data_IF_220917449683
#
_entry.id   IF_220917449683
#
_cell.length_a   1.000
_cell.length_b   1.000
_cell.length_c   1.000
_cell.angle_alpha   90.00
_cell.angle_beta   90.00
_cell.angle_gamma   90.00
#
_symmetry.space_group_name_H-M   'P 1'
#
loop_
_entity.id
_entity.type
_entity.pdbx_description
1 polymer ?
#
# COMPACT_ATOMS: atom_id res chain seq x y z
N UNK A 1 -14.85 22.86 -17.66
CA UNK A 1 -15.20 22.06 -18.38
C UNK A 1 -14.22 21.13 -18.25
N UNK A 2 -12.87 20.68 -18.55
CA UNK A 2 -12.28 19.86 -18.29
C UNK A 2 -11.68 19.52 -17.28
N UNK A 3 -11.73 20.33 -15.95
CA UNK A 3 -11.54 19.55 -14.63
C UNK A 3 -12.94 19.13 -14.05
N UNK A 4 -14.25 19.18 -14.39
CA UNK A 4 -15.38 18.17 -14.60
C UNK A 4 -15.63 17.17 -14.95
N UNK A 5 -14.89 16.91 -16.20
CA UNK A 5 -14.96 15.78 -16.99
C UNK A 5 -14.15 14.84 -16.25
N UNK A 6 -12.72 15.41 -15.61
CA UNK A 6 -11.72 14.47 -15.06
C UNK A 6 -12.03 13.74 -13.83
N UNK A 7 -12.90 15.20 -13.23
CA UNK A 7 -13.55 14.44 -11.88
C UNK A 7 -14.75 13.56 -12.06
N UNK A 8 -15.52 13.60 -13.02
CA UNK A 8 -16.31 12.97 -13.32
C UNK A 8 -15.82 11.27 -13.75
N UNK A 9 -14.86 11.01 -14.71
CA UNK A 9 -13.30 10.24 -14.68
C UNK A 9 -13.66 9.25 -13.48
N UNK A 10 -12.63 9.85 -12.75
CA UNK A 10 -12.17 9.86 -11.46
C UNK A 10 -13.16 8.74 -10.72
N UNK A 11 -14.78 9.84 -10.00
CA UNK A 11 -15.56 9.48 -9.05
C UNK A 11 -16.40 7.99 -10.19
N UNK A 12 -16.25 7.82 -11.34
CA UNK A 12 -17.02 6.81 -11.49
C UNK A 12 -16.35 5.76 -11.49
N UNK A 13 -14.57 6.00 -11.93
CA UNK A 13 -13.85 4.49 -11.86
C UNK A 13 -13.88 4.28 -9.90
N UNK A 14 -13.81 5.07 -9.10
CA UNK A 14 -13.78 4.97 -7.69
C UNK A 14 -15.28 4.15 -7.55
N UNK A 15 -15.98 4.94 -7.93
CA UNK A 15 -17.95 3.75 -7.56
C UNK A 15 -17.34 2.48 -8.33
N UNK A 16 -17.17 1.95 -9.43
CA UNK A 16 -16.65 0.53 -9.92
C UNK A 16 -15.83 0.17 -9.26
N UNK A 17 -14.60 0.43 -9.01
CA UNK A 17 -13.87 -0.21 -8.18
C UNK A 17 -14.35 -0.59 -6.61
N UNK A 18 -15.10 0.46 -6.08
CA UNK A 18 -15.45 0.25 -4.86
C UNK A 18 -16.50 -1.03 -4.49
N UNK A 19 -17.37 -0.95 -5.47
CA UNK A 19 -18.45 -1.92 -5.80
C UNK A 19 -17.78 -3.06 -6.34
N UNK A 20 -16.99 -3.42 -7.01
CA UNK A 20 -16.53 -4.83 -7.64
C UNK A 20 -15.58 -5.44 -6.31
N UNK A 21 -14.91 -4.80 -5.75
CA UNK A 21 -14.72 -5.14 -4.19
C UNK A 21 -15.65 -5.43 -3.17
N UNK A 22 -17.09 -4.84 -3.10
CA UNK A 22 -17.99 -5.24 -2.53
C UNK A 22 -18.46 -6.69 -2.90
N UNK A 23 -18.36 -6.97 -4.26
CA UNK A 23 -19.01 -8.00 -4.87
C UNK A 23 -18.26 -9.26 -4.95
N UNK A 24 -16.39 -8.70 -5.06
CA UNK A 24 -15.40 -9.93 -5.03
C UNK A 24 -15.60 -10.43 -3.37
N UNK A 25 -15.43 -9.77 -2.38
CA UNK A 25 -15.80 -10.38 -1.04
C UNK A 25 -16.98 -11.46 -1.14
N UNK A 26 -17.87 -11.47 -1.60
CA UNK A 26 -19.66 -11.78 -1.53
C UNK A 26 -19.03 -13.01 -2.28
N UNK A 27 -18.22 -13.11 -3.17
CA UNK A 27 -18.20 -14.02 -4.35
C UNK A 27 -16.97 -15.45 -3.65
N UNK A 28 -15.94 -14.97 -3.13
CA UNK A 28 -15.02 -15.36 -2.14
C UNK A 28 -15.54 -17.05 -1.60
N UNK A 29 -16.51 -16.49 -0.69
CA UNK A 29 -16.95 -18.08 -0.32
C UNK A 29 -17.15 -19.02 -1.18
N UNK A 30 -17.71 -18.87 -2.31
CA UNK A 30 -18.75 -19.16 -3.31
C UNK A 30 -17.44 -20.42 -4.57
N UNK A 31 -15.90 -20.10 -3.89
CA UNK A 31 -15.29 -19.99 -4.42
C UNK A 31 -14.69 -21.46 -4.24
N UNK A 32 -15.00 -22.45 -5.01
CA UNK A 32 -14.29 -23.85 -4.72
C UNK A 32 -13.40 -24.39 -5.39
N UNK A 33 -12.41 -24.03 -6.38
CA UNK A 33 -11.46 -24.45 -7.29
C UNK A 33 -10.37 -22.79 -7.00
N UNK A 34 -9.02 -23.36 -6.75
CA UNK A 34 -7.80 -21.92 -6.66
C UNK A 34 -7.55 -21.13 -7.53
N UNK A 35 -7.86 -21.65 -9.09
CA UNK A 35 -7.98 -20.93 -9.82
C UNK A 35 -8.78 -19.83 -9.84
N UNK A 36 -10.39 -19.91 -9.70
CA UNK A 36 -11.65 -19.13 -9.22
C UNK A 36 -11.19 -18.14 -8.29
N UNK A 37 -10.44 -18.57 -7.22
CA UNK A 37 -10.37 -17.67 -6.48
C UNK A 37 -9.23 -16.85 -6.99
N UNK A 38 -7.89 -17.41 -7.36
CA UNK A 38 -6.62 -16.65 -7.87
C UNK A 38 -7.67 -15.40 -8.70
N UNK A 39 -8.41 -15.71 -9.74
CA UNK A 39 -8.84 -14.62 -10.75
C UNK A 39 -9.73 -13.65 -9.43
N UNK A 40 -10.35 -14.01 -8.84
CA UNK A 40 -11.33 -13.31 -7.72
C UNK A 40 -10.31 -12.25 -7.37
N UNK A 41 -9.34 -12.66 -6.77
CA UNK A 41 -8.46 -12.02 -6.01
C UNK A 41 -7.63 -10.97 -6.66
N UNK A 42 -7.31 -11.45 -8.08
CA UNK A 42 -6.65 -10.55 -9.15
C UNK A 42 -7.30 -9.47 -9.42
N UNK A 43 -9.12 -9.40 -9.50
CA UNK A 43 -9.52 -8.42 -9.71
C UNK A 43 -9.93 -7.37 -8.32
N UNK A 44 -9.96 -8.09 -7.25
CA UNK A 44 -9.99 -7.42 -6.16
C UNK A 44 -8.95 -6.54 -6.18
N UNK A 45 -7.59 -7.27 -6.26
CA UNK A 45 -6.43 -6.47 -6.30
C UNK A 45 -6.32 -5.26 -7.14
N UNK A 46 -6.68 -5.60 -7.93
CA UNK A 46 -6.43 -4.32 -9.31
C UNK A 46 -7.44 -3.47 -9.25
N UNK A 47 -8.26 -3.74 -8.46
CA UNK A 47 -9.90 -2.42 -7.54
C UNK A 47 -9.20 -1.81 -6.91
N UNK A 48 -8.29 -2.24 -5.77
CA UNK A 48 -7.82 -1.75 -4.60
C UNK A 48 -6.83 -0.89 -5.00
N UNK A 49 -5.62 -1.33 -5.99
CA UNK A 49 -4.45 -0.30 -6.70
C UNK A 49 -5.28 0.87 -7.25
N UNK A 50 -6.23 0.30 -8.14
CA UNK A 50 -6.99 2.08 -8.52
C UNK A 50 -7.28 2.88 -7.80
N UNK A 51 -8.65 2.26 -6.27
CA UNK A 51 -8.31 3.44 -5.94
C UNK A 51 -7.65 3.59 -4.80
N UNK A 52 -6.64 3.37 -4.36
CA UNK A 52 -5.50 3.94 -3.80
C UNK A 52 -5.10 4.70 -4.66
N UNK A 53 -4.06 4.24 -6.34
CA UNK A 53 -3.58 5.52 -7.05
C UNK A 53 -4.51 7.04 -7.31
N UNK A 54 -6.05 6.60 -7.31
CA UNK A 54 -6.94 7.67 -7.60
C UNK A 54 -6.92 8.52 -5.81
N UNK A 55 -6.92 8.25 -5.10
CA UNK A 55 -7.23 8.80 -3.69
C UNK A 55 -5.97 9.62 -3.79
N UNK A 56 -4.53 8.59 -3.27
CA UNK A 56 -3.66 9.51 -3.45
C UNK A 56 -3.58 10.34 -4.13
N UNK A 57 -3.33 10.70 -5.69
CA UNK A 57 -3.49 11.63 -6.99
C UNK A 57 -4.59 12.33 -6.54
N UNK A 58 -6.21 12.24 -6.18
CA UNK A 58 -6.63 13.60 -5.92
C UNK A 58 -6.36 14.44 -4.77
N UNK A 59 -5.83 13.73 -3.58
CA UNK A 59 -5.33 14.19 -2.23
C UNK A 59 -4.48 15.02 -2.80
N UNK A 60 -3.10 14.83 -3.45
CA UNK A 60 -2.24 15.93 -3.48
C UNK A 60 -2.41 16.93 -4.62
N UNK A 61 -3.66 16.62 -5.93
CA UNK A 61 -4.15 17.66 -6.40
C UNK A 61 -4.91 18.67 -6.00
N UNK A 62 -5.56 18.37 -4.99
CA UNK A 62 -6.12 18.84 -3.86
C UNK A 62 -5.54 20.07 -2.86
N UNK A 63 -4.86 19.57 -2.34
CA UNK A 63 -4.08 19.66 -1.04
C UNK A 63 -3.48 20.32 -1.43
N UNK A 64 -2.33 20.48 -2.59
CA UNK A 64 -1.00 20.49 -2.89
C UNK A 64 0.22 20.77 -1.73
N UNK A 65 0.56 22.13 -1.09
CA UNK A 65 1.69 22.31 -0.32
C UNK A 65 1.32 21.52 1.37
N UNK A 66 -0.44 21.35 1.55
CA UNK A 66 -0.68 20.79 2.46
C UNK A 66 -1.11 19.66 2.32
N UNK A 67 -0.26 18.36 1.27
CA UNK A 67 -0.77 17.38 1.17
C UNK A 67 0.38 16.33 1.89
N UNK A 68 1.05 16.96 2.62
CA UNK A 68 2.09 16.00 3.77
C UNK A 68 0.63 15.46 4.38
N UNK A 69 0.14 16.03 5.08
CA UNK A 69 -0.74 15.76 6.37
C UNK A 69 -2.10 14.96 6.03
N UNK A 70 -2.84 15.28 5.05
CA UNK A 70 -4.26 14.70 4.43
C UNK A 70 -3.19 13.38 3.60
N UNK A 71 -2.05 13.17 3.75
CA UNK A 71 -1.63 12.44 3.06
C UNK A 71 -1.38 11.00 3.94
N UNK A 72 -1.46 11.78 5.38
CA UNK A 72 -0.65 10.94 7.06
C UNK A 72 -2.17 10.55 6.85
N UNK A 73 -3.11 11.12 6.93
CA UNK A 73 -4.31 11.09 7.63
C UNK A 73 -4.82 9.56 6.35
N UNK A 74 -5.13 10.02 5.21
CA UNK A 74 -5.58 8.98 4.31
C UNK A 74 -4.96 7.08 4.82
N UNK A 75 -3.41 7.45 4.54
CA UNK A 75 -2.79 6.50 5.54
C UNK A 75 -3.10 5.94 6.77
N UNK A 76 -3.82 6.72 7.64
CA UNK A 76 -3.98 6.49 9.17
C UNK A 76 -5.27 5.87 9.29
N UNK A 77 -6.25 6.39 8.39
CA UNK A 77 -7.11 5.13 8.00
C UNK A 77 -7.12 3.79 6.96
N UNK A 78 -6.23 3.85 6.93
CA UNK A 78 -5.79 2.52 5.77
C UNK A 78 -5.23 1.96 6.87
N UNK A 79 -4.74 2.17 7.62
CA UNK A 79 -4.01 1.77 8.52
C UNK A 79 -4.99 1.10 9.54
N UNK A 80 -5.73 1.77 9.75
CA UNK A 80 -6.67 1.35 10.91
C UNK A 80 -8.11 0.30 10.26
N UNK A 81 -7.56 0.23 8.91
CA UNK A 81 -9.00 -0.72 8.27
C UNK A 81 -7.82 -1.91 8.23
N UNK A 82 -6.61 -1.94 8.19
CA UNK A 82 -5.81 -3.24 7.95
C UNK A 82 -6.18 -3.94 10.08
N UNK A 83 -6.03 -3.05 10.52
CA UNK A 83 -6.05 -3.55 12.09
C UNK A 83 -7.38 -4.20 12.31
N UNK A 84 -8.60 -3.07 12.20
CA UNK A 84 -9.69 -3.93 11.92
C UNK A 84 -10.48 -5.23 11.49
N UNK A 85 -9.50 -5.18 10.46
CA UNK A 85 -9.99 -6.52 9.50
C UNK A 85 -9.92 -7.80 10.58
N UNK A 86 -8.90 -8.35 10.68
CA UNK A 86 -8.55 -9.22 11.34
C UNK A 86 -9.68 -9.57 12.68
N UNK A 87 -9.05 -8.33 13.14
CA UNK A 87 -10.70 -8.43 14.73
C UNK A 87 -12.07 -9.12 14.22
N UNK A 88 -12.54 -8.57 13.11
CA UNK A 88 -13.31 -9.23 12.75
C UNK A 88 -13.72 -10.55 11.79
N UNK A 89 -12.69 -11.02 11.44
CA UNK A 89 -12.66 -12.36 11.26
C UNK A 89 -12.23 -13.35 12.01
N UNK A 90 -11.67 -12.57 12.95
CA UNK A 90 -11.26 -13.70 14.56
C UNK A 90 -12.21 -14.83 14.55
N UNK A 91 -13.40 -14.18 14.96
CA UNK A 91 -14.35 -15.02 15.28
C UNK A 91 -14.60 -15.79 14.73
N UNK A 92 -14.62 -15.70 13.29
CA UNK A 92 -15.39 -17.04 12.54
C UNK A 92 -13.72 -17.70 12.25
N UNK A 93 -12.72 -17.44 12.66
CA UNK A 93 -11.76 -18.78 12.35
C UNK A 93 -11.93 -19.85 13.67
N UNK A 94 -12.11 -20.56 13.24
CA UNK A 94 -12.46 -22.19 14.22
C UNK A 94 -11.12 -22.60 14.99
N UNK A 95 -10.76 -22.79 15.84
CA UNK A 95 -9.49 -23.60 16.49
C UNK A 95 -9.55 -24.49 16.06
N UNK A 96 -10.83 -25.45 15.72
CA UNK A 96 -10.85 -26.82 15.55
C UNK A 96 -10.75 -27.40 14.34
N UNK A 97 -10.03 -28.26 14.37
CA UNK A 97 -9.40 -28.99 13.07
C UNK A 97 -10.95 -29.79 12.24
N UNK A 98 -11.07 -29.46 11.40
CA UNK A 98 -11.92 -29.90 10.74
C UNK A 98 -11.54 -31.68 10.03
N UNK A 99 -11.25 -31.97 11.33
CA UNK A 99 -11.01 -33.92 11.47
C UNK A 99 -12.30 -34.48 12.09
N UNK A 100 -13.02 -34.95 11.34
CA UNK A 100 -14.23 -35.49 11.73
C UNK A 100 -13.80 -37.01 12.19
N UNK A 101 -13.00 -37.37 12.87
CA UNK A 101 -12.91 -38.94 13.59
C UNK A 101 -14.25 -39.46 13.92
N UNK A 102 -14.48 -40.64 12.59
CA UNK A 102 -15.62 -41.25 12.37
C UNK A 102 -15.31 -42.46 14.04
N UNK A 103 -16.43 -42.41 14.48
CA UNK A 103 -16.24 -42.97 15.71
C UNK A 103 -16.20 -44.70 15.50
N UNK A 104 -15.22 -44.98 15.65
CA UNK A 104 -14.92 -46.79 15.58
C UNK A 104 -14.63 -46.98 17.02
N UNK A 105 -15.53 -47.42 18.30
CA UNK A 105 -15.23 -47.73 19.42
C UNK A 105 -13.98 -49.18 19.21
N UNK A 106 -13.00 -48.55 19.59
CA UNK A 106 -12.00 -49.01 20.58
C UNK A 106 -11.42 -48.67 21.72
N UNK A 107 -11.61 -48.50 22.95
CA UNK A 107 -11.08 -47.80 24.23
C UNK A 107 -9.63 -48.64 24.38
N UNK A 108 -8.46 -46.98 24.07
CA UNK A 108 -7.20 -46.74 24.63
C UNK A 108 -7.00 -45.33 24.88
N UNK A 109 -6.53 -44.67 26.01
CA UNK A 109 -6.11 -43.85 26.34
C UNK A 109 -5.08 -43.36 25.47
N UNK A 110 -5.04 -42.75 24.79
CA UNK A 110 -3.73 -41.75 23.90
C UNK A 110 -4.11 -40.95 23.20
N UNK A 111 -4.95 -39.27 23.67
CA UNK A 111 -4.70 -38.17 22.40
C UNK A 111 -3.59 -38.71 21.81
N UNK A 112 -3.52 -38.16 19.86
CA UNK A 112 -2.45 -38.49 18.98
C UNK A 112 -2.46 -36.53 19.13
N UNK A 113 -1.76 -35.72 19.88
CA UNK A 113 -1.21 -34.91 19.71
C UNK A 113 -1.48 -34.19 18.01
N UNK A 114 -2.60 -33.78 17.66
CA UNK A 114 -3.17 -33.24 16.03
C UNK A 114 -2.56 -31.78 16.14
N UNK A 115 -1.79 -31.31 17.01
CA UNK A 115 -1.41 -29.96 16.59
C UNK A 115 -0.22 -30.44 16.67
N UNK A 116 0.87 -31.51 16.22
CA UNK A 116 1.74 -31.91 15.66
C UNK A 116 1.76 -31.62 13.87
N UNK A 117 0.48 -32.71 13.52
CA UNK A 117 0.32 -32.78 12.27
C UNK A 117 -0.05 -31.15 11.36
N UNK A 118 -0.72 -30.30 12.07
CA UNK A 118 -0.54 -29.00 11.41
C UNK A 118 0.48 -28.05 11.11
N UNK A 119 1.54 -28.58 12.18
CA UNK A 119 2.37 -27.34 12.25
C UNK A 119 3.93 -28.67 11.23
N UNK A 120 3.74 -29.97 10.96
CA UNK A 120 3.88 -30.25 9.93
C UNK A 120 3.97 -30.54 8.46
N UNK A 121 2.31 -30.36 8.23
CA UNK A 121 1.99 -29.86 7.01
C UNK A 121 2.14 -28.34 6.50
N UNK A 122 2.70 -27.84 6.95
CA UNK A 122 3.37 -26.36 6.84
C UNK A 122 4.30 -25.98 6.67
N UNK A 123 5.24 -26.70 6.94
CA UNK A 123 6.86 -27.31 7.26
C UNK A 123 7.53 -28.22 6.43
N UNK A 124 7.11 -29.01 6.11
CA UNK A 124 7.84 -30.51 4.82
C UNK A 124 6.77 -30.67 3.81
N UNK A 125 7.44 -30.71 2.69
CA UNK A 125 6.71 -31.31 1.59
C UNK A 125 6.52 -33.30 1.79
N UNK A 126 6.18 -33.57 3.26
CA UNK A 126 5.90 -34.78 3.16
C UNK A 126 5.12 -35.31 1.90
N UNK A 127 5.30 -36.55 1.21
CA UNK A 127 4.08 -37.07 0.30
C UNK A 127 3.07 -36.97 0.39
N UNK A 128 2.01 -36.46 -0.49
CA UNK A 128 0.85 -36.26 -0.34
C UNK A 128 0.37 -37.76 -0.55
N UNK A 129 1.02 -38.92 -0.57
CA UNK A 129 1.04 -40.50 -1.42
C UNK A 129 0.20 -41.19 -0.35
N UNK A 130 -0.25 -40.08 1.13
CA UNK A 130 -1.09 -41.39 2.03
C UNK A 130 -2.23 -40.55 2.33
N UNK A 131 -2.84 -39.54 1.04
CA UNK A 131 -4.01 -38.81 2.04
C UNK A 131 -5.20 -39.78 0.88
N UNK A 132 -4.78 -39.76 0.35
CA UNK A 132 -5.83 -40.83 -0.83
C UNK A 132 -6.86 -42.01 -0.44
N UNK A 133 -6.78 -42.45 0.99
CA UNK A 133 -7.42 -43.12 1.94
C UNK A 133 -8.67 -42.48 2.53
N UNK A 134 -8.92 -41.35 3.20
CA UNK A 134 -9.48 -40.63 3.55
C UNK A 134 -10.62 -39.98 2.64
N UNK A 135 -11.80 -41.25 2.39
CA UNK A 135 -12.85 -40.54 1.93
C UNK A 135 -13.67 -39.50 2.76
N UNK A 136 -13.52 -38.11 2.21
CA UNK A 136 -14.41 -36.98 2.44
C UNK A 136 -15.87 -37.08 2.10
N UNK A 137 -16.68 -37.76 2.76
CA UNK A 137 -17.89 -37.90 2.64
C UNK A 137 -18.46 -36.09 2.24
N UNK A 138 -18.34 -35.47 1.22
CA UNK A 138 -19.39 -34.22 0.73
C UNK A 138 -20.95 -34.24 0.08
N UNK A 139 -21.32 -35.16 1.04
CA UNK A 139 -23.11 -34.14 0.60
C UNK A 139 -23.21 -33.07 0.72
N UNK A 140 -23.29 -31.86 0.78
CA UNK A 140 -23.61 -30.51 1.28
C UNK A 140 -22.57 -29.40 0.83
N UNK A 141 -22.91 -28.56 0.41
CA UNK A 141 -22.60 -27.37 0.82
C UNK A 141 -21.80 -27.00 1.78
N UNK A 142 -20.78 -27.56 2.74
CA UNK A 142 -20.07 -26.92 3.70
C UNK A 142 -19.53 -25.86 3.37
N UNK A 143 -20.98 -24.18 3.81
CA UNK A 143 -20.03 -23.59 4.45
C UNK A 143 -19.39 -23.53 5.75
N UNK A 144 -18.37 -23.23 5.35
CA UNK A 144 -17.45 -22.78 6.63
C UNK A 144 -17.79 -21.61 7.26
N UNK A 145 -17.47 -21.26 8.65
CA UNK A 145 -17.41 -20.24 9.24
C UNK A 145 -17.14 -18.94 9.35
N UNK A 146 -15.91 -18.84 8.03
CA UNK A 146 -15.08 -18.25 7.71
C UNK A 146 -15.91 -17.40 6.01
N UNK A 147 -16.81 -18.21 5.85
CA UNK A 147 -17.60 -17.59 4.88
C UNK A 147 -18.68 -16.13 5.48
N UNK A 148 -19.09 -16.28 6.61
CA UNK A 148 -19.70 -15.03 7.24
C UNK A 148 -18.69 -14.16 7.08
N UNK A 149 -17.15 -14.33 7.92
CA UNK A 149 -16.50 -13.34 8.01
C UNK A 149 -16.15 -12.38 6.47
N UNK A 150 -15.88 -12.94 5.06
CA UNK A 150 -16.37 -12.57 4.11
C UNK A 150 -17.29 -11.30 3.43
N UNK A 151 -18.73 -12.29 3.98
CA UNK A 151 -19.84 -11.69 3.74
C UNK A 151 -20.37 -10.43 4.79
N UNK A 152 -19.91 -10.44 6.09
CA UNK A 152 -19.69 -9.08 6.80
C UNK A 152 -18.65 -8.29 5.91
N UNK A 153 -17.76 -8.23 5.56
CA UNK A 153 -16.65 -7.59 5.20
C UNK A 153 -17.14 -7.19 3.56
N UNK A 154 -18.04 -7.85 2.86
CA UNK A 154 -18.59 -7.11 1.98
C UNK A 154 -19.68 -6.60 2.49
N UNK A 155 -20.33 -6.61 3.48
CA UNK A 155 -21.44 -5.59 3.48
C UNK A 155 -20.90 -3.95 4.24
N UNK A 156 -19.79 -4.41 5.03
CA UNK A 156 -18.84 -3.17 5.62
C UNK A 156 -18.63 -2.40 4.12
N UNK A 157 -18.51 -2.99 3.42
CA UNK A 157 -17.58 -2.46 2.30
C UNK A 157 -18.88 -1.64 1.25
N UNK A 158 -19.94 -1.93 1.34
CA UNK A 158 -21.03 -1.39 0.75
C UNK A 158 -21.64 0.20 0.56
N UNK A 159 -21.00 0.40 1.87
CA UNK A 159 -21.17 2.04 2.51
C UNK A 159 -20.57 3.20 1.46
N UNK A 160 -19.58 2.53 0.83
CA UNK A 160 -18.50 3.17 0.42
C UNK A 160 -19.05 3.69 -0.53
N UNK A 161 -19.32 2.74 -2.10
CA UNK A 161 -19.98 2.82 -3.02
C UNK A 161 -21.54 3.91 -2.80
N UNK A 162 -22.11 3.84 -2.32
CA UNK A 162 -23.76 4.14 -1.61
C UNK A 162 -23.20 5.83 -1.54
N UNK A 163 -21.83 5.96 -0.73
CA UNK A 163 -21.26 7.47 -0.37
C UNK A 163 -20.98 8.05 -2.05
N UNK A 164 -20.35 7.25 -2.38
CA UNK A 164 -19.17 8.06 -3.65
C UNK A 164 -20.43 8.47 -4.68
N UNK A 165 -21.70 7.41 -4.94
CA UNK A 165 -22.99 7.64 -5.94
C UNK A 165 -23.97 8.86 -5.12
N UNK A 166 -23.92 8.99 -3.77
CA UNK A 166 -24.55 10.35 -3.29
C UNK A 166 -23.48 11.37 -3.63
N UNK A 167 -22.31 11.44 -3.70
CA UNK A 167 -21.56 12.52 -3.70
C UNK A 167 -21.73 12.70 -5.41
N UNK A 168 -21.59 12.05 -6.45
CA UNK A 168 -21.99 11.89 -7.42
C UNK A 168 -23.40 12.51 -7.68
N UNK A 169 -23.87 12.27 -6.95
CA UNK A 169 -25.53 12.62 -6.89
C UNK A 169 -25.50 14.25 -6.51
N UNK A 170 -24.56 14.64 -5.68
CA UNK A 170 -24.70 16.25 -5.46
C UNK A 170 -24.03 17.05 -5.95
N UNK A 171 -22.84 16.72 -6.58
CA UNK A 171 -22.35 16.92 -7.61
C UNK A 171 -22.96 17.40 -9.01
N UNK A 172 -23.69 16.71 -9.16
CA UNK A 172 -24.71 16.98 -10.60
C UNK A 172 -24.25 15.59 -11.67
N UNK A 173 -23.27 14.88 -11.59
CA UNK A 173 -22.18 14.35 -12.61
C UNK A 173 -23.38 13.24 -13.00
N UNK A 174 -24.75 12.98 -12.49
CA UNK A 174 -25.23 11.76 -13.25
C UNK A 174 -25.69 12.24 -14.39
N UNK A 175 -26.17 12.01 -15.41
CA UNK A 175 -26.56 12.06 -16.79
C UNK A 175 -28.17 12.20 -16.31
N UNK A 176 -29.19 11.35 -15.12
CA UNK A 176 -30.25 11.82 -15.11
C UNK A 176 -30.62 12.95 -14.48
N UNK A 177 -29.57 14.05 -13.51
CA UNK A 177 -29.67 15.26 -12.88
C UNK A 177 -29.45 16.59 -13.88
N UNK A 178 -28.91 15.91 -15.02
CA UNK A 178 -28.64 17.09 -15.81
C UNK A 178 -30.07 17.96 -16.84
N UNK A 179 -30.34 18.91 -16.48
CA UNK A 179 -31.76 19.40 -16.49
C UNK A 179 -31.02 19.73 -18.15
N UNK A 180 -32.09 19.73 -19.16
CA UNK A 180 -31.68 20.10 -20.78
C UNK A 180 -31.54 21.39 -20.39
N UNK A 181 -30.76 21.89 -21.19
CA UNK A 181 -30.23 23.26 -21.27
C UNK A 181 -32.18 24.16 -21.63
N UNK A 182 -32.41 24.55 -20.91
CA UNK A 182 -33.78 25.19 -21.77
C UNK A 182 -33.16 26.14 -22.51
N UNK A 183 -33.31 25.93 -24.03
CA UNK A 183 -33.54 26.30 -24.91
C UNK A 183 -34.27 27.75 -25.15
N UNK A 184 -33.87 28.87 -24.38
CA UNK A 184 -34.16 29.94 -24.12
C UNK A 184 -33.13 31.15 -23.51
N UNK A 185 -32.36 31.48 -24.35
CA UNK A 185 -31.88 32.65 -23.95
C UNK A 185 -30.38 33.17 -24.96
N UNK A 186 -31.26 33.36 -25.69
CA UNK A 186 -30.40 34.38 -27.36
C UNK A 186 -30.68 35.72 -27.22
N UNK A 187 -30.04 36.41 -26.60
CA UNK A 187 -29.70 37.96 -27.02
C UNK A 187 -28.61 38.49 -26.00
N UNK A 188 -27.53 39.33 -26.35
CA UNK A 188 -27.22 40.35 -26.81
C UNK A 188 -25.67 40.46 -26.66
N UNK A 189 -24.85 40.86 -27.06
CA UNK A 189 -23.91 41.52 -27.29
C UNK A 189 -22.33 41.14 -27.17
N UNK A 190 -21.55 41.21 -28.39
CA UNK A 190 -20.60 41.13 -29.10
C UNK A 190 -19.56 42.22 -27.99
N UNK A 191 -18.58 41.29 -27.17
CA UNK A 191 -17.12 42.30 -27.62
C UNK A 191 -15.85 41.15 -27.60
N UNK A 192 -15.16 41.32 -28.37
CA UNK A 192 -13.76 40.72 -29.36
C UNK A 192 -13.02 40.79 -27.70
N UNK A 193 -12.35 39.60 -28.18
CA UNK A 193 -10.61 39.40 -27.81
C UNK A 193 -9.88 38.13 -28.16
N UNK A 194 -8.90 37.90 -28.21
CA UNK A 194 -8.50 36.94 -29.40
C UNK A 194 -8.19 35.73 -29.15
N UNK A 195 -8.20 34.95 -30.18
CA UNK A 195 -8.49 33.40 -29.97
C UNK A 195 -6.66 33.56 -29.28
N UNK A 196 -6.93 32.19 -28.31
CA UNK A 196 -6.06 31.24 -27.95
C UNK A 196 -6.44 30.37 -28.40
N UNK A 197 -5.43 29.27 -29.08
CA UNK A 197 -5.66 28.03 -29.64
C UNK A 197 -5.68 26.98 -28.36
N UNK A 198 -7.17 26.39 -28.26
CA UNK A 198 -7.33 25.43 -27.16
C UNK A 198 -7.30 24.21 -27.68
N UNK A 199 -6.02 23.16 -27.83
CA UNK A 199 -5.52 21.80 -28.50
C UNK A 199 -6.74 21.11 -27.31
N UNK A 200 -7.75 20.71 -27.51
CA UNK A 200 -8.09 19.80 -26.86
C UNK A 200 -7.71 18.12 -26.89
N UNK A 201 -6.95 18.15 -25.75
CA UNK A 201 -6.26 17.17 -25.31
C UNK A 201 -7.18 16.46 -24.78
N UNK A 202 -7.67 15.13 -24.93
CA UNK A 202 -8.37 13.79 -23.93
C UNK A 202 -7.05 13.38 -23.14
N UNK A 203 -6.58 14.09 -21.87
CA UNK A 203 -5.79 13.28 -21.03
C UNK A 203 -6.45 12.35 -20.05
N UNK A 204 -6.66 11.29 -20.37
CA UNK A 204 -6.96 9.95 -19.39
C UNK A 204 -5.58 10.10 -18.44
N UNK A 205 -6.34 9.26 -17.25
CA UNK A 205 -5.59 9.63 -15.90
C UNK A 205 -3.73 9.27 -15.90
N UNK A 206 -4.09 8.62 -17.38
CA UNK A 206 -2.33 8.00 -17.58
C UNK A 206 -1.66 9.12 -18.40
N UNK A 207 -2.48 10.07 -19.19
CA UNK A 207 -1.82 10.87 -19.99
C UNK A 207 -0.25 11.84 -19.40
N UNK A 208 -0.40 11.89 -18.36
CA UNK A 208 0.82 12.49 -17.82
C UNK A 208 1.89 11.65 -18.47
N UNK A 209 2.33 10.97 -18.39
CA UNK A 209 3.06 10.25 -19.00
C UNK A 209 3.18 9.93 -20.37
N UNK A 210 2.92 10.84 -21.18
CA UNK A 210 3.17 11.09 -22.34
C UNK A 210 3.90 11.59 -23.01
N UNK A 211 4.97 10.59 -23.73
CA UNK A 211 6.80 10.70 -24.31
C UNK A 211 6.35 12.35 -25.02
N UNK A 212 5.69 13.04 -25.49
CA UNK A 212 6.08 14.24 -25.91
C UNK A 212 5.86 15.47 -24.45
N UNK A 213 5.39 15.27 -23.43
CA UNK A 213 5.56 15.90 -22.23
C UNK A 213 6.53 16.00 -21.13
N UNK A 214 7.22 14.73 -21.46
CA UNK A 214 8.93 14.25 -20.60
C UNK A 214 9.76 14.81 -21.34
N UNK A 215 9.33 14.95 -22.89
CA UNK A 215 11.00 15.06 -23.58
C UNK A 215 11.19 16.55 -23.27
N UNK A 216 11.34 17.40 -22.25
CA UNK A 216 12.27 18.32 -22.37
C UNK A 216 12.50 18.30 -20.79
N UNK A 217 12.45 17.65 -19.81
CA UNK A 217 12.16 17.71 -18.54
C UNK A 217 13.76 17.17 -18.18
N UNK A 218 14.91 17.77 -16.99
CA UNK A 218 16.39 17.49 -16.93
C UNK A 218 16.45 15.83 -16.81
N UNK A 219 17.71 15.41 -16.92
CA UNK A 219 17.84 14.64 -16.22
C UNK A 219 18.10 13.91 -14.86
N UNK A 220 17.97 15.23 -14.03
CA UNK A 220 17.67 14.91 -12.89
C UNK A 220 16.39 14.61 -12.20
N UNK A 221 15.67 15.01 -12.77
CA UNK A 221 14.43 15.03 -12.71
C UNK A 221 13.95 13.11 -12.95
N UNK A 222 14.42 12.65 -13.72
CA UNK A 222 13.88 11.32 -13.96
C UNK A 222 14.91 10.38 -12.66
N UNK A 223 15.44 10.77 -12.37
CA UNK A 223 16.97 9.90 -11.36
C UNK A 223 16.58 10.28 -10.36
N UNK A 224 15.53 11.43 -9.60
CA UNK A 224 14.79 11.60 -8.54
C UNK A 224 13.73 10.75 -8.38
N UNK A 225 12.95 10.62 -9.45
CA UNK A 225 11.53 9.33 -9.66
C UNK A 225 12.39 8.16 -9.51
N UNK A 226 13.15 7.78 -10.46
CA UNK A 226 13.70 6.65 -9.86
C UNK A 226 14.25 6.26 -8.60
N UNK A 227 14.72 7.02 -8.28
CA UNK A 227 14.90 7.11 -6.71
C UNK A 227 14.21 6.99 -5.53
N UNK A 228 13.16 7.94 -5.96
CA UNK A 228 11.87 7.63 -4.98
C UNK A 228 10.82 6.68 -5.24
N UNK A 229 10.95 6.29 -6.18
CA UNK A 229 10.29 4.61 -7.03
C UNK A 229 11.20 3.38 -6.20
N UNK A 230 12.33 3.58 -5.94
CA UNK A 230 13.21 2.60 -5.51
C UNK A 230 13.10 2.27 -4.22
N UNK A 231 13.18 3.51 -3.64
CA UNK A 231 12.99 3.79 -2.07
C UNK A 231 11.54 3.17 -1.51
N UNK A 232 10.44 3.68 -2.21
CA UNK A 232 8.94 2.87 -1.97
C UNK A 232 8.96 1.29 -2.46
N UNK A 233 10.00 1.07 -3.48
CA UNK A 233 9.91 -0.55 -3.99
C UNK A 233 10.16 -1.21 -2.86
N UNK A 234 10.98 -1.00 -2.14
CA UNK A 234 11.65 -1.42 -0.68
C UNK A 234 11.07 -1.32 0.35
N UNK A 235 10.96 -0.25 0.50
CA UNK A 235 10.14 -0.25 2.22
C UNK A 235 8.52 -0.51 1.92
N UNK A 236 7.85 -0.81 1.16
CA UNK A 236 6.49 -0.94 1.26
C UNK A 236 6.47 -2.48 0.77
N UNK A 237 7.97 -3.23 0.64
CA UNK A 237 8.28 -4.20 0.39
C UNK A 237 8.57 -5.08 1.74
N UNK A 238 9.40 -3.87 2.33
CA UNK A 238 9.12 -4.61 3.59
C UNK A 238 8.71 -4.58 4.20
N UNK A 239 7.25 -3.90 4.28
CA UNK A 239 5.97 -3.85 5.24
C UNK A 239 5.36 -5.16 5.14
N UNK A 240 5.10 -5.58 3.40
CA UNK A 240 3.95 -6.63 2.98
C UNK A 240 5.12 -7.83 3.34
N UNK A 241 6.21 -7.74 3.33
CA UNK A 241 6.96 -9.67 3.88
C UNK A 241 6.92 -9.34 5.37
N UNK A 242 7.07 -8.52 5.99
CA UNK A 242 6.96 -8.11 7.51
C UNK A 242 5.77 -8.76 8.00
N UNK A 243 4.86 -8.54 7.26
CA UNK A 243 3.19 -8.80 8.01
C UNK A 243 3.11 -10.07 7.36
N UNK A 244 3.12 -10.40 5.78
CA UNK A 244 3.22 -11.74 5.06
C UNK A 244 4.03 -12.91 6.47
N UNK A 245 5.30 -12.63 6.56
CA UNK A 245 6.12 -13.61 7.07
C UNK A 245 6.21 -13.70 8.66
N UNK A 246 6.13 -12.20 9.51
CA UNK A 246 6.31 -12.44 10.96
C UNK A 246 5.51 -13.54 11.39
N UNK A 247 4.28 -14.20 11.61
CA UNK A 247 3.85 -15.52 12.00
C UNK A 247 4.43 -16.60 11.56
N UNK A 248 4.93 -16.95 10.25
CA UNK A 248 5.45 -18.22 9.73
C UNK A 248 6.92 -17.70 10.74
N UNK A 249 7.12 -16.95 11.06
CA UNK A 249 8.87 -16.70 11.59
C UNK A 249 8.75 -16.92 13.17
N UNK A 250 7.43 -16.48 13.99
CA UNK A 250 7.10 -16.77 15.44
C UNK A 250 7.02 -17.96 15.52
N UNK A 251 6.05 -18.60 14.66
CA UNK A 251 5.44 -20.57 15.14
C UNK A 251 7.26 -21.30 14.59
N UNK A 252 8.21 -20.86 14.25
CA UNK A 252 9.11 -21.57 13.72
C UNK A 252 10.39 -21.11 14.38
N UNK A 253 11.06 -22.32 14.75
CA UNK A 253 12.52 -22.70 15.43
C UNK A 253 13.26 -21.01 14.66
N UNK A 254 13.64 -20.40 15.40
CA UNK A 254 14.18 -20.91 16.41
C UNK A 254 13.18 -20.52 18.21
N UNK A 255 12.42 -19.29 17.73
CA UNK A 255 11.49 -19.13 18.96
C UNK A 255 10.30 -19.80 19.21
N UNK A 256 9.61 -20.60 18.22
CA UNK A 256 8.67 -21.61 18.65
C UNK A 256 7.67 -21.45 19.27
N UNK A 257 6.94 -19.84 19.30
CA UNK A 257 5.57 -19.48 20.07
C UNK A 257 4.71 -20.24 19.80
N UNK A 258 3.80 -19.82 20.47
CA UNK A 258 2.76 -20.60 20.27
C UNK A 258 1.80 -20.13 19.65
N UNK A 259 0.54 -20.32 18.73
CA UNK A 259 0.15 -19.50 17.84
C UNK A 259 -1.23 -18.63 17.75
N UNK A 260 -1.46 -18.58 19.49
CA UNK A 260 -1.75 -16.93 19.91
C UNK A 260 -1.15 -16.40 20.09
N UNK A 261 0.05 -16.28 20.52
CA UNK A 261 0.86 -15.34 20.43
C UNK A 261 1.71 -14.53 19.58
N UNK A 262 2.30 -15.43 18.45
CA UNK A 262 2.49 -15.23 16.82
C UNK A 262 1.26 -14.59 16.28
N UNK A 263 -0.09 -14.79 16.16
CA UNK A 263 -0.55 -14.72 15.73
C UNK A 263 -1.32 -12.66 16.19
N UNK A 264 -0.65 -12.11 17.52
CA UNK A 264 -1.24 -11.15 18.00
C UNK A 264 0.26 -9.85 17.08
N UNK A 265 1.37 -10.69 16.85
CA UNK A 265 2.54 -10.11 16.10
C UNK A 265 1.74 -9.38 14.82
N UNK A 266 1.34 -9.78 14.32
CA UNK A 266 0.86 -9.07 12.96
C UNK A 266 0.24 -7.85 13.83
N UNK A 267 -1.16 -8.29 14.27
CA UNK A 267 -2.08 -7.23 15.00
C UNK A 267 -1.29 -6.05 15.53
N UNK A 268 -0.15 -6.35 16.09
CA UNK A 268 0.75 -5.21 16.88
C UNK A 268 1.70 -4.66 15.70
N UNK A 269 1.96 -5.02 14.77
CA UNK A 269 2.82 -4.38 13.74
C UNK A 269 1.55 -3.10 13.21
N UNK A 270 0.73 -3.77 12.93
CA UNK A 270 -0.72 -2.62 12.04
C UNK A 270 -0.95 -1.94 13.15
N UNK A 271 -1.30 -2.21 14.59
CA UNK A 271 -1.28 -1.20 15.18
C UNK A 271 -0.29 -0.15 15.35
N UNK A 272 0.41 -0.41 15.67
CA UNK A 272 1.83 0.24 15.44
C UNK A 272 2.48 1.07 14.02
N UNK A 273 1.66 0.48 13.04
CA UNK A 273 1.83 1.33 11.77
C UNK A 273 0.55 2.55 11.91
N UNK A 274 -0.54 2.49 12.76
CA UNK A 274 -1.79 2.85 12.54
C UNK A 274 -1.25 4.17 13.51
N UNK A 275 -0.77 4.04 15.02
CA UNK A 275 -0.40 4.95 15.96
C UNK A 275 0.28 5.77 15.43
N UNK A 276 1.52 5.29 14.37
CA UNK A 276 2.52 6.08 13.89
C UNK A 276 2.03 7.20 13.11
N UNK A 277 1.53 6.39 12.03
CA UNK A 277 0.51 8.04 10.91
C UNK A 277 0.19 8.50 11.95
N UNK A 278 -0.68 8.28 12.97
CA UNK A 278 -1.38 9.37 13.31
C UNK A 278 -0.86 10.40 14.31
N UNK A 279 0.39 9.66 14.84
CA UNK A 279 1.47 10.52 15.20
C UNK A 279 2.20 11.69 14.54
N UNK A 280 2.57 11.11 13.40
CA UNK A 280 3.11 11.71 11.71
C UNK A 280 2.10 12.91 11.26
N UNK A 281 0.94 12.57 11.27
CA UNK A 281 0.16 14.00 11.22
C UNK A 281 0.76 15.24 12.13
N UNK A 282 0.76 15.04 13.04
CA UNK A 282 0.88 15.94 13.85
C UNK A 282 2.69 16.71 13.59
N UNK A 283 3.25 15.45 13.94
CA UNK A 283 4.64 15.48 13.24
C UNK A 283 4.73 16.30 11.54
N UNK A 284 4.33 16.14 10.87
CA UNK A 284 3.95 16.91 9.57
C UNK A 284 3.62 18.05 9.55
N UNK A 285 3.02 18.45 10.46
CA UNK A 285 3.15 20.33 10.44
C UNK A 285 4.43 20.81 11.03
N UNK A 286 5.16 19.91 11.62
CA UNK A 286 6.48 20.88 12.51
C UNK A 286 7.50 20.82 12.04
N UNK A 287 7.97 19.44 10.85
CA UNK A 287 8.95 18.87 10.49
C UNK A 287 8.55 18.73 8.87
N UNK A 288 9.72 19.20 8.04
CA UNK A 288 9.60 18.87 6.54
C UNK A 288 9.52 18.02 6.01
N UNK A 289 9.13 17.01 5.28
CA UNK A 289 9.17 15.71 4.61
C UNK A 289 10.52 15.03 4.53
N UNK A 290 11.12 15.42 4.14
CA UNK A 290 12.88 14.97 4.19
C UNK A 290 13.27 14.63 5.27
N UNK A 291 13.01 15.34 6.39
CA UNK A 291 13.85 14.88 7.65
C UNK A 291 12.75 13.96 8.69
N UNK A 292 11.72 13.87 8.57
CA UNK A 292 10.98 12.51 8.57
C UNK A 292 10.90 11.64 7.90
N UNK A 293 11.15 11.68 6.66
CA UNK A 293 11.51 10.36 5.97
C UNK A 293 13.45 9.98 6.50
N UNK A 294 14.10 10.66 6.72
CA UNK A 294 14.98 10.32 7.40
C UNK A 294 15.23 10.00 8.69
N UNK A 295 14.39 10.20 9.80
CA UNK A 295 14.01 9.60 11.06
C UNK A 295 13.31 8.34 10.77
N UNK A 296 12.55 8.13 9.94
CA UNK A 296 12.07 7.01 9.51
C UNK A 296 12.68 5.95 9.21
N UNK A 297 13.54 6.03 8.13
CA UNK A 297 14.55 4.96 7.73
C UNK A 297 15.64 4.44 9.04
N UNK A 298 16.05 5.51 9.49
CA UNK A 298 17.35 5.20 10.54
C UNK A 298 16.56 4.89 11.31
N UNK A 299 15.81 4.98 12.11
CA UNK A 299 14.84 3.97 12.64
C UNK A 299 14.33 2.49 12.67
N UNK A 300 13.84 2.53 10.93
CA UNK A 300 14.14 1.33 10.66
C UNK A 300 15.51 0.01 10.65
N UNK A 301 16.11 1.14 10.09
CA UNK A 301 17.62 0.50 9.73
C UNK A 301 17.97 -0.02 11.62
N UNK A 302 18.24 0.50 12.21
CA UNK A 302 18.49 0.65 14.00
C UNK A 302 17.55 -0.80 14.55
N UNK A 303 16.04 -0.95 14.47
CA UNK A 303 15.32 -2.12 14.31
C UNK A 303 15.40 -3.04 14.13
N UNK A 304 15.68 -3.27 12.89
CA UNK A 304 16.01 -4.01 12.34
C UNK A 304 17.11 -4.80 12.22
N UNK A 305 18.35 -4.14 12.86
CA UNK A 305 19.46 -4.58 13.57
C UNK A 305 19.42 -5.19 14.66
N UNK A 306 18.65 -4.33 15.76
CA UNK A 306 17.94 -5.15 17.17
C UNK A 306 17.60 -6.50 16.79
N UNK A 307 16.19 -6.48 16.03
CA UNK A 307 16.12 -7.76 15.66
C UNK A 307 16.52 -8.57 15.55
N UNK A 308 17.73 -8.56 14.57
CA UNK A 308 18.76 -9.74 14.06
C UNK A 308 19.50 -9.96 15.62
N UNK A 309 19.90 -9.15 15.86
CA UNK A 309 20.60 -9.30 17.43
C UNK A 309 20.19 -10.03 18.06
N UNK A 310 18.87 -9.86 18.61
CA UNK A 310 17.78 -10.85 19.64
C UNK A 310 16.69 -11.49 18.93
N UNK A 311 17.36 -12.21 17.81
CA UNK A 311 16.31 -12.71 17.20
C UNK A 311 16.02 -14.00 17.61
N UNK A 312 16.29 -14.61 18.92
CA UNK A 312 15.94 -15.66 19.87
C UNK A 312 14.65 -14.75 20.72
N UNK A 313 14.86 -13.82 21.03
CA UNK A 313 13.93 -13.73 22.09
C UNK A 313 12.35 -13.18 21.63
N UNK A 314 11.65 -13.47 22.26
CA UNK A 314 10.03 -13.72 21.50
C UNK A 314 9.98 -12.17 21.95
N UNK A 315 10.17 -11.61 23.32
CA UNK A 315 10.05 -10.69 23.87
C UNK A 315 10.54 -9.31 23.17
N UNK A 316 11.14 -9.44 22.76
CA UNK A 316 12.63 -9.00 21.74
C UNK A 316 11.49 -8.58 20.72
N UNK A 317 11.30 -9.39 20.15
CA UNK A 317 10.73 -9.77 18.77
C UNK A 317 8.91 -8.46 18.62
N UNK A 318 8.13 -8.70 19.84
CA UNK A 318 7.19 -7.69 20.41
C UNK A 318 7.39 -6.07 20.25
N UNK A 319 8.47 -6.48 20.86
CA UNK A 319 9.11 -4.71 21.14
C UNK A 319 9.29 -3.88 19.69
N UNK A 320 10.19 -5.15 19.25
CA UNK A 320 10.92 -4.67 18.10
C UNK A 320 9.85 -4.38 16.70
N UNK A 321 8.86 -5.60 16.55
CA UNK A 321 7.77 -5.22 15.75
C UNK A 321 6.94 -3.65 15.97
N UNK A 322 6.67 -3.64 17.33
CA UNK A 322 6.14 -2.16 17.42
C UNK A 322 6.98 -1.21 17.14
N UNK A 323 7.76 -1.01 17.51
CA UNK A 323 9.20 0.05 17.28
C UNK A 323 9.28 0.40 15.45
N UNK A 324 9.35 -0.90 14.89
CA UNK A 324 9.36 -1.11 13.72
C UNK A 324 8.03 -0.08 12.84
N UNK A 325 6.88 -1.04 13.29
CA UNK A 325 5.92 -0.23 12.87
C UNK A 325 5.54 1.19 13.03
N UNK A 326 6.11 1.38 14.05
CA UNK A 326 6.12 3.30 13.97
C UNK A 326 6.96 3.74 13.44
N UNK A 327 8.34 3.43 13.12
CA UNK A 327 9.41 4.15 12.27
C UNK A 327 9.03 3.57 10.82
N UNK A 328 8.35 2.76 10.18
CA UNK A 328 8.29 2.60 8.52
C UNK A 328 6.85 3.23 8.59
N UNK A 329 6.03 3.32 9.51
CA UNK A 329 4.70 4.01 9.28
C UNK A 329 4.81 5.21 8.07
N UNK A 330 5.64 6.03 8.61
CA UNK A 330 5.57 7.26 7.54
C UNK A 330 6.28 7.91 6.33
N UNK A 331 6.67 6.62 6.17
CA UNK A 331 8.02 6.50 4.43
C UNK A 331 7.11 6.94 3.89
N UNK A 332 5.95 6.20 3.31
CA UNK A 332 5.21 6.03 1.96
C UNK A 332 4.91 7.42 1.85
N UNK A 333 3.44 8.23 2.94
CA UNK A 333 3.34 9.13 2.94
C UNK A 333 4.32 10.57 3.18
N UNK A 334 5.17 10.33 3.26
CA UNK A 334 6.42 11.55 3.36
C UNK A 334 6.87 11.38 2.19
N UNK A 335 7.52 10.29 1.64
CA UNK A 335 8.19 10.36 0.19
C UNK A 335 7.54 10.68 -1.11
N UNK A 336 5.93 10.53 -0.99
CA UNK A 336 5.18 11.17 -1.79
C UNK A 336 4.98 12.56 -1.88
N UNK A 337 5.14 13.16 -0.70
CA UNK A 337 4.84 14.94 -0.07
C UNK A 337 5.97 15.24 -0.46
N UNK A 338 7.53 14.85 -0.40
CA UNK A 338 8.95 15.21 -0.84
C UNK A 338 8.95 15.26 -2.43
N UNK A 339 8.55 14.28 -2.75
CA UNK A 339 8.69 13.90 -4.29
C UNK A 339 7.78 15.35 -5.08
N UNK A 340 6.60 15.03 -4.05
CA UNK A 340 6.07 16.15 -4.76
C UNK A 340 6.30 17.71 -4.83
N UNK A 341 6.96 18.02 -3.57
CA UNK A 341 7.23 19.70 -3.53
C UNK A 341 8.67 19.55 -4.50
N UNK A 342 9.23 18.71 -4.94
CA UNK A 342 10.76 18.81 -5.43
C UNK A 342 10.51 18.85 -7.11
N UNK A 343 9.47 18.45 -7.19
CA UNK A 343 9.20 18.08 -8.71
C UNK A 343 7.66 18.98 -9.02
N UNK A 344 7.75 20.44 -10.14
CA UNK A 344 7.00 21.04 -9.87
C UNK A 344 5.37 20.72 -10.72
N UNK A 345 5.73 18.90 -11.80
CA UNK A 345 4.91 18.28 -12.49
C UNK A 345 4.25 17.31 -11.62
N UNK A 346 2.96 17.63 -10.88
CA UNK A 346 2.14 16.97 -10.35
C UNK A 346 1.33 15.84 -10.58
N UNK A 347 1.70 14.75 -10.33
CA UNK A 347 0.69 13.77 -11.09
C UNK A 347 1.23 12.38 -11.64
N UNK A 348 2.20 12.50 -12.24
CA UNK A 348 2.95 11.81 -12.58
C UNK A 348 3.89 10.53 -11.79
N UNK A 349 4.30 11.51 -10.86
CA UNK A 349 5.32 10.86 -9.88
C UNK A 349 4.67 10.39 -8.62
N UNK A 350 3.18 10.69 -8.06
CA UNK A 350 2.59 9.99 -7.75
C UNK A 350 1.91 8.98 -8.13
N UNK A 351 1.77 8.50 -9.07
CA UNK A 351 1.51 7.03 -10.19
C UNK A 351 2.75 6.47 -9.97
N UNK A 352 4.08 7.23 -10.41
CA UNK A 352 4.87 6.56 -10.66
C UNK A 352 5.17 5.80 -9.18
N UNK A 353 5.59 6.33 -7.95
CA UNK A 353 5.83 6.08 -6.87
C UNK A 353 4.32 5.02 -6.01
N UNK A 354 3.48 5.16 -6.51
CA UNK A 354 2.25 4.08 -6.05
C UNK A 354 2.90 2.52 -7.07
N UNK A 355 2.58 2.96 -8.39
CA UNK A 355 2.79 1.66 -8.38
C UNK A 355 4.35 1.07 -8.18
N UNK A 356 5.44 1.83 -7.99
CA UNK A 356 6.73 0.64 -7.40
C UNK A 356 6.65 0.45 -6.44
N UNK A 357 5.42 1.27 -5.01
CA UNK A 357 5.41 0.89 -3.65
C UNK A 357 4.71 -0.56 -3.69
N UNK A 358 3.16 -0.78 -4.44
CA UNK A 358 2.58 -1.99 -4.72
C UNK A 358 3.53 -3.00 -5.60
N UNK A 359 4.60 -2.65 -6.55
CA UNK A 359 5.32 -3.81 -6.94
C UNK A 359 6.34 -4.31 -6.22
N UNK A 360 6.86 -3.64 -5.33
CA UNK A 360 7.63 -3.44 -4.36
C UNK A 360 7.29 -5.01 -3.43
N UNK A 361 6.04 -4.47 -2.83
CA UNK A 361 5.04 -5.34 -1.67
C UNK A 361 4.80 -6.56 -2.26
N UNK A 362 4.76 -6.66 -3.56
CA UNK A 362 4.58 -8.38 -4.15
C UNK A 362 5.59 -8.97 -4.78
N UNK A 363 6.90 -8.06 -4.82
CA UNK A 363 7.95 -8.88 -5.29
C UNK A 363 9.03 -9.59 -4.09
N UNK A 364 8.57 -8.72 -2.98
CA UNK A 364 10.09 -8.79 -1.71
C UNK A 364 9.12 -9.97 -1.09
N UNK A 365 7.69 -10.11 -1.48
CA UNK A 365 7.08 -11.01 -0.60
C UNK A 365 7.52 -12.56 -1.47
N UNK A 366 7.12 -12.08 -2.72
CA UNK A 366 7.61 -13.03 -3.24
C UNK A 366 9.37 -13.84 -3.20
N UNK A 367 10.30 -13.35 -3.35
CA UNK A 367 11.78 -13.34 -2.75
C UNK A 367 11.74 -14.04 -1.35
N UNK A 368 11.17 -13.08 -0.11
CA UNK A 368 11.32 -13.81 1.11
C UNK A 368 10.72 -14.76 1.05
N UNK A 369 9.30 -15.20 0.63
CA UNK A 369 8.89 -16.35 0.67
C UNK A 369 9.76 -17.44 0.06
N UNK A 370 10.15 -17.13 -1.01
CA UNK A 370 11.45 -18.25 -1.70
C UNK A 370 12.08 -18.64 -0.56
N UNK A 371 12.70 -17.94 -0.44
CA UNK A 371 14.27 -17.44 0.33
C UNK A 371 13.76 -18.46 2.05
N UNK A 372 12.66 -18.21 2.88
CA UNK A 372 12.31 -18.59 3.79
C UNK A 372 11.46 -20.62 3.16
N UNK A 373 11.22 -20.62 2.39
CA UNK A 373 11.09 -22.19 1.60
C UNK A 373 12.46 -22.84 1.75
N UNK A 374 14.10 -22.26 0.77
CA UNK A 374 15.14 -23.19 0.74
C UNK A 374 15.66 -22.89 1.96
N UNK A 375 15.93 -21.81 2.76
CA UNK A 375 16.67 -21.30 3.95
C UNK A 375 16.00 -21.77 5.44
N UNK A 376 14.99 -21.51 5.28
CA UNK A 376 13.85 -21.78 6.92
C UNK A 376 13.85 -20.40 7.28
N UNK A 377 13.20 -20.34 8.18
CA UNK A 377 12.71 -18.90 8.84
C UNK A 377 13.63 -17.99 9.22
N UNK A 378 14.74 -18.07 9.95
CA UNK A 378 16.14 -17.41 9.89
C UNK A 378 15.62 -16.30 9.17
N UNK A 379 16.19 -16.84 7.67
CA UNK A 379 15.93 -15.89 6.37
C UNK A 379 14.89 -14.83 6.47
N UNK A 380 14.28 -14.80 6.76
CA UNK A 380 13.39 -13.67 6.89
C UNK A 380 13.68 -12.29 7.45
N UNK A 381 14.39 -12.01 8.60
CA UNK A 381 15.03 -11.31 9.49
C UNK A 381 16.04 -10.85 8.71
N UNK A 382 17.00 -11.52 8.10
CA UNK A 382 18.35 -11.43 7.06
C UNK A 382 18.01 -10.52 5.96
N UNK A 383 16.48 -11.00 5.11
CA UNK A 383 15.75 -10.31 3.63
C UNK A 383 15.65 -9.29 4.25
N UNK A 384 14.78 -8.93 5.40
CA UNK A 384 14.18 -7.64 5.95
C UNK A 384 15.74 -6.60 6.26
N UNK A 385 16.24 -7.08 6.72
CA UNK A 385 17.41 -6.47 7.60
C UNK A 385 18.57 -5.80 5.82
N UNK A 386 18.73 -6.57 5.06
CA UNK A 386 19.40 -6.45 3.97
C UNK A 386 18.98 -5.17 3.22
N UNK A 387 17.25 -5.53 2.65
CA UNK A 387 16.24 -4.31 1.71
C UNK A 387 16.51 -3.20 3.21
N UNK A 388 16.62 -3.12 4.25
CA UNK A 388 16.43 -2.04 4.70
C UNK A 388 17.71 -0.98 4.89
N UNK A 389 19.13 -1.69 4.75
CA UNK A 389 20.22 -1.35 4.44
C UNK A 389 20.06 -0.58 2.84
N UNK A 390 19.71 -1.63 2.02
CA UNK A 390 19.59 -1.11 0.59
C UNK A 390 18.43 0.44 0.33
N UNK A 391 18.02 0.25 0.94
CA UNK A 391 16.20 1.30 1.05
C UNK A 391 17.20 2.50 1.66
N UNK A 392 18.41 3.02 3.07
CA UNK A 392 18.97 3.63 3.56
C UNK A 392 20.08 4.47 2.48
N UNK A 393 20.44 3.31 1.49
CA UNK A 393 21.72 3.64 0.77
C UNK A 393 20.92 4.20 -0.41
N UNK A 394 19.75 3.95 -0.94
CA UNK A 394 19.08 4.67 -1.72
C UNK A 394 18.47 6.32 -1.16
N UNK A 395 18.31 6.53 -0.13
CA UNK A 395 17.96 7.55 1.02
C UNK A 395 18.93 8.51 0.66
N UNK A 396 20.54 8.20 1.19
CA UNK A 396 21.20 8.79 1.12
C UNK A 396 21.70 9.17 -0.70
N UNK A 397 21.42 8.63 -1.44
CA UNK A 397 21.93 8.59 -3.12
C UNK A 397 21.25 9.73 -3.40
N UNK A 398 19.69 9.72 -2.82
CA UNK A 398 18.56 10.47 -3.07
C UNK A 398 18.82 12.49 -2.18
N UNK A 399 19.46 12.26 -1.31
CA UNK A 399 19.61 13.33 -0.60
C UNK A 399 20.58 13.58 -0.97
N UNK A 400 22.41 12.92 -1.44
CA UNK A 400 23.56 13.55 -2.24
C UNK A 400 22.99 14.46 -3.85
N UNK A 401 22.00 13.64 -4.72
CA UNK A 401 21.28 14.12 -5.95
C UNK A 401 20.98 14.90 -5.58
N UNK A 402 19.98 15.60 -4.86
CA UNK A 402 19.22 16.48 -4.53
C UNK A 402 20.12 17.95 -3.95
N UNK A 403 21.01 17.52 -3.32
CA UNK A 403 22.28 18.63 -3.20
C UNK A 403 23.07 19.12 -4.09
N UNK A 404 23.93 18.44 -4.58
CA UNK A 404 24.12 18.64 -6.25
C UNK A 404 23.34 19.62 -7.40
N UNK A 405 22.27 19.05 -7.21
CA UNK A 405 21.35 19.73 -7.88
C UNK A 405 20.58 21.14 -7.35
N UNK A 406 20.66 21.60 -5.97
CA UNK A 406 20.68 22.82 -6.15
C UNK A 406 22.01 23.53 -5.46
N UNK A 407 22.90 23.00 -5.54
CA UNK A 407 24.04 23.86 -5.52
C UNK A 407 24.58 24.23 -7.30
N UNK A 408 24.16 23.79 -7.92
CA UNK A 408 24.29 24.13 -9.53
C UNK A 408 23.38 25.13 -9.98
N UNK A 409 21.97 25.24 -9.38
CA UNK A 409 21.31 26.33 -9.65
C UNK A 409 21.78 27.34 -8.91
N UNK A 410 22.38 27.32 -7.82
CA UNK A 410 22.54 28.54 -7.07
C UNK A 410 24.07 29.15 -7.74
N UNK A 411 24.73 28.54 -8.43
CA UNK A 411 25.77 28.89 -9.18
C UNK A 411 25.27 29.78 -10.41
N UNK A 412 24.13 28.90 -11.12
CA UNK A 412 23.89 29.31 -12.33
C UNK A 412 23.08 30.58 -12.70
N UNK A 413 22.57 30.54 -11.04
CA UNK A 413 22.06 32.21 -10.69
C UNK A 413 22.83 33.11 -10.35
N UNK A 414 24.17 32.78 -9.83
CA UNK A 414 24.99 33.94 -9.59
C UNK A 414 26.15 34.61 -10.50
N UNK A 415 26.32 33.36 -11.60
CA UNK A 415 26.66 33.76 -12.85
C UNK A 415 25.82 34.19 -14.04
N UNK A 416 24.88 34.23 -13.47
CA UNK A 416 23.66 35.15 -14.36
C UNK A 416 23.53 36.68 -13.67
N UNK A 417 23.62 36.92 -12.43
CA UNK A 417 23.70 38.49 -11.70
C UNK A 417 24.53 39.00 -12.34
N UNK A 418 25.94 38.15 -12.14
CA UNK A 418 27.30 38.68 -12.50
C UNK A 418 27.10 39.19 -13.84
N UNK A 419 26.36 39.02 -15.05
CA UNK A 419 26.52 38.86 -16.00
C UNK A 419 25.31 40.07 -16.57
N UNK A 420 24.41 40.18 -15.39
CA UNK A 420 23.31 41.47 -15.57
C UNK A 420 23.85 42.60 -14.86
N UNK A 421 24.91 42.56 -14.04
CA UNK A 421 25.35 43.81 -13.26
C UNK A 421 27.26 44.10 -13.65
N UNK A 422 27.17 44.45 -14.65
CA UNK A 422 28.89 44.92 -15.22
C UNK A 422 28.85 46.02 -14.25
N UNK A 423 30.11 45.92 -13.59
CA UNK A 423 30.59 46.96 -12.69
C UNK A 423 30.35 48.43 -13.44
N UNK A 424 30.02 49.30 -13.38
CA UNK A 424 30.23 50.58 -13.77
C UNK A 424 31.42 50.88 -12.46
N UNK A 425 32.94 50.81 -12.66
CA UNK A 425 33.70 51.09 -11.94
C UNK A 425 35.10 51.68 -12.88
N UNK A 426 34.71 52.63 -13.05
CA UNK A 426 35.52 53.00 -14.39
C UNK A 426 35.57 54.62 -13.77
N UNK A 427 36.08 55.83 -13.32
CA UNK A 427 37.01 56.88 -12.71
C UNK A 427 37.35 57.23 -11.89
#
# INVERSE_FOLDING_TARGET
CCVFSRLLSSLSALLSCTFIISLVFAIIPLCHHVVLLSIAMAIAGKAMGLIDTIANLQLVKLYQKDSAVFLQALHFFIGLGALVSPLVAEPFLSEDSCVVLSNRTTNSSSSPDLEHLRSSLAGQGVALHNMSQYHLYTEGVIITSVAYAFWIMALINLPVPAAVLALMYHERLLPCCRKSPCLLEKDSLSSTSPAVDHVEGHTSVFGCCHPAKLRGHPATFFILHALGGAILFITDGIIGSYAGFIYTYAVSPPLLMGHKAAGCLDSVFWAAITLGRLAFIYLSCRYTAPRLLTFSLVGVILVQCLLMIFYTSSVFLFFGTCVLGLCISSVFPSMVAYTEDLLDYKGCATTVLVTSASTGEMMLQLIVGSVIHSHGSYAFLLCCTVASFIGFCLLLLLIFVQHVHRNGHTDSRESMNMKENPSTGGS
#
